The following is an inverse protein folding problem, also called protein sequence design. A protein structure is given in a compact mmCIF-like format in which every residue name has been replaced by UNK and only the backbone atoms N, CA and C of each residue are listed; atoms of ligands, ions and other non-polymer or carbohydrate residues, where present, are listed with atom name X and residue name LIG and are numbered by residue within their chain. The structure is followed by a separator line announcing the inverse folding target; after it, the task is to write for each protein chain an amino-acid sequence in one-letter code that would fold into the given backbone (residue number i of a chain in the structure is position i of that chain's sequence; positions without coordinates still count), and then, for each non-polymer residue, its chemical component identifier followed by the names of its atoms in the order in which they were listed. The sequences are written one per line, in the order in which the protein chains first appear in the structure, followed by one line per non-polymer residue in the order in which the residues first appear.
data_IF_341351329727
#
_entry.id   IF_341351329727
#
_cell.length_a   1.000
_cell.length_b   1.000
_cell.length_c   1.000
_cell.angle_alpha   90.00
_cell.angle_beta   90.00
_cell.angle_gamma   90.00
#
_symmetry.space_group_name_H-M   'P 1'
#
loop_
_entity.id
_entity.type
_entity.pdbx_description
1 polymer ?
#
# COMPACT_ATOMS: atom_id res chain seq x y z
N UNK A 1 -0.14 -11.00 31.93
CA UNK A 1 -1.09 -9.85 32.99
C UNK A 1 -0.16 -8.33 32.48
N UNK A 2 0.44 -8.03 32.43
CA UNK A 2 1.21 -6.58 32.63
C UNK A 2 1.03 -5.68 31.28
N UNK A 3 0.28 -6.34 30.02
CA UNK A 3 -0.16 -5.73 28.71
C UNK A 3 -1.59 -5.47 28.87
N UNK A 4 -2.24 -5.96 30.35
CA UNK A 4 -3.66 -5.69 30.36
C UNK A 4 -3.78 -4.65 30.93
N UNK A 5 -2.88 -4.47 31.55
CA UNK A 5 -2.62 -2.67 32.76
C UNK A 5 -2.46 -1.53 31.83
N UNK A 6 -1.38 -1.95 30.43
CA UNK A 6 -1.24 -0.95 29.71
C UNK A 6 -3.02 -0.57 28.74
N UNK A 7 -3.60 -1.48 28.37
CA UNK A 7 -5.02 -1.25 28.14
C UNK A 7 -6.20 -1.00 29.21
N UNK A 8 -6.15 -1.22 30.01
CA UNK A 8 -6.67 -0.55 31.22
C UNK A 8 -6.25 0.98 32.24
N UNK A 9 -5.05 0.98 31.45
CA UNK A 9 -4.67 3.05 31.76
C UNK A 9 -5.42 3.38 30.76
N UNK A 10 -5.56 2.77 29.51
CA UNK A 10 -6.28 3.43 27.68
C UNK A 10 -7.31 3.87 28.18
N UNK A 11 -8.20 2.71 29.01
CA UNK A 11 -9.73 2.48 29.23
C UNK A 11 -10.05 3.18 30.21
N UNK A 12 -9.19 3.84 31.51
CA UNK A 12 -10.01 4.45 32.66
C UNK A 12 -9.97 5.65 32.37
N UNK A 13 -9.65 6.56 31.44
CA UNK A 13 -9.96 7.96 31.21
C UNK A 13 -11.42 7.87 30.22
N UNK A 14 -12.11 7.05 29.87
CA UNK A 14 -13.31 7.37 29.06
C UNK A 14 -14.41 7.77 29.81
N UNK A 15 -14.42 7.74 31.35
CA UNK A 15 -15.40 7.41 32.37
C UNK A 15 -14.84 8.67 33.12
N UNK A 16 -14.10 9.53 32.82
CA UNK A 16 -14.20 11.07 33.63
C UNK A 16 -14.27 11.93 32.31
N UNK A 17 -15.75 11.98 32.40
CA UNK A 17 -16.43 13.17 32.11
C UNK A 17 -16.75 13.75 33.10
N UNK A 18 -15.80 15.15 33.18
CA UNK A 18 -15.69 16.32 34.40
C UNK A 18 -14.98 16.77 35.08
N UNK A 19 -13.87 17.54 34.62
CA UNK A 19 -13.37 18.42 35.32
C UNK A 19 -13.53 19.36 34.25
N UNK A 20 -14.21 20.34 34.12
CA UNK A 20 -13.90 22.15 33.65
C UNK A 20 -12.90 22.22 34.73
N UNK A 21 -11.52 22.34 34.08
CA UNK A 21 -10.39 23.40 34.67
C UNK A 21 -9.19 23.35 33.63
N UNK A 22 -8.77 24.58 33.44
CA UNK A 22 -8.00 25.09 32.30
C UNK A 22 -7.16 24.57 31.30
N UNK A 23 -6.88 25.48 30.15
CA UNK A 23 -5.98 25.48 29.09
C UNK A 23 -4.77 24.26 28.93
N UNK A 24 -4.76 23.34 28.16
CA UNK A 24 -3.65 22.67 27.45
C UNK A 24 -2.92 21.93 28.48
N UNK A 25 -2.77 21.91 30.03
CA UNK A 25 -1.84 21.68 30.42
C UNK A 25 -2.31 20.09 31.09
N UNK A 26 -3.61 19.49 30.91
CA UNK A 26 -3.50 17.95 30.90
C UNK A 26 -3.18 17.07 29.78
N UNK A 27 -3.18 17.69 28.62
CA UNK A 27 -2.46 16.91 27.61
C UNK A 27 -0.83 16.80 27.39
N UNK A 28 -0.59 17.96 28.09
CA UNK A 28 1.21 18.16 28.20
C UNK A 28 1.20 17.26 29.57
N UNK A 29 0.58 16.88 30.28
CA UNK A 29 0.77 16.33 31.61
C UNK A 29 0.67 14.64 31.70
N UNK A 30 -0.59 14.39 30.86
CA UNK A 30 -0.59 12.77 29.70
C UNK A 30 0.59 12.03 29.10
N UNK A 31 0.91 13.43 27.94
CA UNK A 31 2.08 13.04 27.47
C UNK A 31 3.34 12.88 27.96
N UNK A 32 3.84 13.92 29.24
CA UNK A 32 4.83 13.79 30.15
C UNK A 32 4.63 12.39 30.77
N UNK A 33 3.05 11.78 31.21
CA UNK A 33 3.17 10.39 32.08
C UNK A 33 3.46 9.43 30.94
N UNK A 34 2.92 9.72 29.96
CA UNK A 34 3.50 8.20 28.74
C UNK A 34 5.11 8.22 28.48
N UNK A 35 5.23 9.60 28.04
CA UNK A 35 7.12 9.69 28.03
C UNK A 35 7.95 8.86 29.39
N UNK A 36 7.31 9.10 30.69
CA UNK A 36 7.86 8.75 31.91
C UNK A 36 7.91 7.68 31.64
N UNK A 37 6.26 6.95 31.14
CA UNK A 37 6.58 5.42 31.61
C UNK A 37 7.22 4.62 30.60
N UNK A 38 7.60 5.37 28.94
CA UNK A 38 8.51 5.06 27.88
C UNK A 38 9.47 5.00 28.09
N UNK A 39 9.94 6.24 29.18
CA UNK A 39 11.90 6.09 29.45
C UNK A 39 12.31 4.72 30.40
N UNK A 40 11.33 4.09 30.82
CA UNK A 40 11.56 2.68 31.44
C UNK A 40 11.33 1.63 30.77
N UNK A 41 11.10 1.78 29.51
CA UNK A 41 10.99 0.33 28.31
C UNK A 41 12.00 1.31 26.92
N UNK A 42 13.29 2.14 27.63
CA UNK A 42 14.30 2.91 26.01
C UNK A 42 13.33 3.29 25.24
N UNK A 43 12.56 4.03 25.54
CA UNK A 43 12.02 5.17 24.57
C UNK A 43 12.99 6.16 23.53
N UNK A 44 13.01 6.10 22.17
CA UNK A 44 13.89 6.82 21.29
C UNK A 44 13.19 6.91 20.25
N UNK A 45 13.38 8.39 20.13
CA UNK A 45 13.72 8.80 18.63
C UNK A 45 14.54 8.25 18.00
N UNK A 46 13.99 8.30 16.61
CA UNK A 46 14.50 8.16 15.30
C UNK A 46 14.33 9.30 14.71
N UNK A 47 14.98 10.39 14.45
CA UNK A 47 14.81 11.29 13.75
C UNK A 47 15.29 11.20 12.30
N UNK A 48 16.24 10.36 11.51
CA UNK A 48 17.08 9.40 10.83
C UNK A 48 15.30 8.88 9.50
N UNK A 49 14.64 8.23 10.35
CA UNK A 49 13.47 8.03 9.62
C UNK A 49 12.41 8.65 9.42
N UNK A 50 12.84 9.98 9.87
CA UNK A 50 11.36 11.34 9.23
C UNK A 50 12.57 11.36 7.85
N UNK A 51 11.70 12.08 6.60
CA UNK A 51 12.30 12.45 5.75
C UNK A 51 12.56 13.91 5.72
N UNK A 52 14.09 13.72 5.76
CA UNK A 52 14.85 15.13 5.38
C UNK A 52 14.57 15.97 4.07
N UNK A 53 13.75 16.97 4.00
CA UNK A 53 13.47 17.25 2.98
C UNK A 53 14.54 17.95 1.72
N UNK A 54 15.62 17.38 2.12
CA UNK A 54 16.84 18.48 1.88
C UNK A 54 17.29 18.31 1.09
N UNK A 55 17.22 17.27 0.07
CA UNK A 55 17.90 16.39 -1.08
C UNK A 55 16.76 15.93 -2.20
N UNK A 56 16.63 16.98 -3.27
CA UNK A 56 15.34 16.75 -4.11
C UNK A 56 15.92 15.38 -5.29
N UNK A 57 15.08 14.66 -5.56
CA UNK A 57 14.99 13.91 -6.46
C UNK A 57 15.77 14.58 -7.55
N UNK A 58 16.61 13.62 -8.69
CA UNK A 58 17.06 13.93 -10.29
C UNK A 58 15.78 13.94 -10.66
N UNK A 59 15.62 15.08 -11.75
CA UNK A 59 14.40 15.13 -12.85
C UNK A 59 13.97 13.55 -12.99
N UNK A 60 12.98 12.82 -13.72
CA UNK A 60 12.73 11.91 -14.64
C UNK A 60 11.75 12.16 -15.83
N UNK A 61 12.48 12.04 -17.11
CA UNK A 61 12.12 12.32 -18.18
C UNK A 61 12.24 11.18 -19.44
N UNK A 62 11.29 11.08 -19.82
CA UNK A 62 10.92 10.23 -20.28
C UNK A 62 10.70 10.51 -22.54
N UNK A 63 11.34 9.82 -23.37
CA UNK A 63 11.01 10.32 -25.06
C UNK A 63 9.54 10.67 -24.90
N UNK A 64 8.48 10.33 -24.64
CA UNK A 64 7.04 10.39 -24.96
C UNK A 64 6.29 10.46 -23.75
N UNK A 65 6.10 11.77 -23.54
CA UNK A 65 5.26 12.24 -22.10
C UNK A 65 3.89 12.63 -22.66
N UNK A 66 3.68 12.39 -23.81
CA UNK A 66 2.13 12.71 -24.54
C UNK A 66 1.01 12.40 -24.33
N UNK A 67 -0.38 12.69 -24.60
CA UNK A 67 -1.52 11.94 -23.95
C UNK A 67 -1.71 11.18 -25.20
N UNK A 68 -2.66 10.17 -25.82
CA UNK A 68 -3.36 9.43 -26.61
C UNK A 68 -3.75 10.85 -27.43
N UNK A 69 -3.68 10.42 -29.13
CA UNK A 69 -4.50 11.54 -29.71
C UNK A 69 -6.08 11.76 -29.58
N UNK A 70 -6.51 10.69 -28.79
CA UNK A 70 -8.18 10.62 -28.39
C UNK A 70 -7.87 9.67 -27.37
N UNK A 71 -8.95 9.88 -26.36
CA UNK A 71 -9.11 8.93 -25.40
C UNK A 71 -9.53 7.87 -25.85
N UNK A 72 -8.42 6.84 -25.48
CA UNK A 72 -8.57 5.15 -25.74
C UNK A 72 -9.83 4.86 -25.14
N UNK A 73 -10.90 3.82 -26.00
CA UNK A 73 -11.70 3.01 -25.82
C UNK A 73 -11.15 1.77 -25.40
N UNK A 74 -9.82 1.05 -25.73
CA UNK A 74 -9.22 -0.37 -25.42
C UNK A 74 -8.77 -0.02 -24.31
N UNK A 75 -8.12 -0.78 -23.23
CA UNK A 75 -7.42 -0.93 -22.30
C UNK A 75 -6.13 -1.13 -22.63
N UNK A 76 -5.59 -2.00 -24.09
CA UNK A 76 -4.28 -2.07 -24.66
C UNK A 76 -3.50 -1.00 -25.25
N UNK A 77 -4.27 0.17 -25.47
CA UNK A 77 -3.99 1.75 -25.71
C UNK A 77 -3.61 2.71 -24.83
N UNK A 78 -4.29 2.07 -23.65
CA UNK A 78 -3.70 3.18 -22.75
C UNK A 78 -2.13 3.65 -22.52
N UNK A 79 -2.00 5.18 -22.73
CA UNK A 79 -0.39 5.55 -22.21
C UNK A 79 -0.60 6.10 -20.98
N UNK A 80 0.39 6.67 -20.12
CA UNK A 80 0.13 7.04 -18.85
C UNK A 80 -0.52 7.96 -18.65
N UNK A 81 -0.24 9.16 -19.86
CA UNK A 81 -1.23 10.34 -20.06
C UNK A 81 -2.33 10.41 -20.26
N UNK A 82 -3.47 8.71 -20.17
CA UNK A 82 -4.25 9.29 -20.57
C UNK A 82 -5.12 8.56 -19.32
N UNK A 83 -4.33 8.54 -17.99
CA UNK A 83 -4.90 7.97 -16.79
C UNK A 83 -5.47 9.92 -16.02
N UNK A 84 -6.88 9.70 -15.75
CA UNK A 84 -7.12 11.21 -15.34
C UNK A 84 -7.40 10.76 -13.84
N UNK A 85 -7.25 9.52 -13.21
CA UNK A 85 -7.74 9.55 -12.15
C UNK A 85 -6.91 7.93 -11.01
N UNK A 86 -6.21 8.57 -10.23
CA UNK A 86 -5.68 7.34 -9.27
C UNK A 86 -6.91 7.27 -8.16
N UNK A 87 -6.79 5.89 -7.72
CA UNK A 87 -7.41 5.77 -6.59
C UNK A 87 -7.02 4.26 -5.57
N UNK A 88 -7.01 3.87 -4.01
CA UNK A 88 -6.58 2.97 -3.52
C UNK A 88 -7.54 2.54 -2.54
N UNK A 89 -7.23 0.96 -2.83
CA UNK A 89 -7.70 0.02 -1.53
C UNK A 89 -6.54 -0.74 -0.81
N UNK A 90 -6.69 -1.32 0.28
CA UNK A 90 -6.03 -1.84 0.99
C UNK A 90 -5.95 -1.57 2.33
N UNK A 91 -4.71 -1.65 3.36
CA UNK A 91 -4.79 -1.49 4.65
C UNK A 91 -3.82 -0.33 4.57
N UNK A 92 -3.08 -0.64 6.11
CA UNK A 92 -1.88 0.51 7.00
C UNK A 92 -1.12 0.53 5.79
N UNK A 93 -0.35 -0.05 4.99
CA UNK A 93 0.56 0.18 4.03
C UNK A 93 -0.15 1.17 3.17
N UNK A 94 -0.86 0.90 2.64
CA UNK A 94 -1.43 2.28 1.59
C UNK A 94 -2.06 3.48 1.99
N UNK A 95 -2.30 3.32 3.37
CA UNK A 95 -2.44 4.80 4.08
C UNK A 95 -0.95 5.07 4.38
N UNK A 96 -0.09 4.23 4.32
CA UNK A 96 1.45 5.05 4.70
C UNK A 96 1.61 5.55 6.33
N UNK A 97 0.68 4.34 7.12
CA UNK A 97 1.10 4.12 8.63
C UNK A 97 2.51 4.78 8.70
N UNK A 98 2.83 5.63 9.45
CA UNK A 98 3.84 5.60 10.26
C UNK A 98 5.02 6.18 9.23
N UNK A 99 4.63 5.97 7.93
CA UNK A 99 5.73 6.82 6.75
C UNK A 99 6.69 7.88 7.00
N UNK A 100 6.88 8.83 8.00
CA UNK A 100 7.08 9.82 8.38
C UNK A 100 7.35 10.39 9.86
N UNK A 101 7.34 9.17 10.73
CA UNK A 101 7.60 9.00 12.11
C UNK A 101 8.76 8.68 12.63
N UNK A 102 9.15 9.81 13.39
CA UNK A 102 10.04 9.98 13.81
C UNK A 102 10.39 8.82 15.56
N UNK A 103 9.04 8.67 16.10
CA UNK A 103 8.84 7.60 17.27
C UNK A 103 7.55 6.90 17.02
N UNK A 104 7.52 6.08 18.39
CA UNK A 104 6.35 5.08 18.21
C UNK A 104 5.08 5.56 18.22
N UNK A 105 4.83 6.84 19.04
CA UNK A 105 4.11 7.39 19.49
C UNK A 105 3.40 8.32 18.27
N UNK A 106 4.16 8.58 17.30
CA UNK A 106 3.60 8.77 15.58
C UNK A 106 3.21 7.57 14.96
N UNK A 107 3.26 6.72 15.24
CA UNK A 107 2.54 5.65 14.48
C UNK A 107 1.14 5.63 14.15
N UNK A 108 0.18 5.88 14.88
CA UNK A 108 -0.95 5.93 14.50
C UNK A 108 -1.32 7.15 13.67
N UNK A 109 -0.39 7.96 13.15
CA UNK A 109 -0.68 9.15 11.68
C UNK A 109 -0.16 7.70 10.78
N UNK A 110 -1.51 8.60 10.01
CA UNK A 110 -1.39 8.40 8.25
C UNK A 110 -0.46 8.82 7.67
N UNK A 111 0.40 8.96 6.78
CA UNK A 111 0.85 10.39 5.91
C UNK A 111 0.07 9.35 4.62
N UNK A 112 -1.03 9.68 4.31
CA UNK A 112 -1.33 9.30 2.97
C UNK A 112 -0.85 10.11 1.64
N UNK A 113 -0.53 11.17 1.98
CA UNK A 113 -0.05 12.04 0.91
C UNK A 113 1.57 11.69 0.94
N UNK A 114 2.34 10.51 1.15
CA UNK A 114 3.72 10.24 1.14
C UNK A 114 3.42 8.34 0.85
N UNK A 115 1.88 8.16 0.47
CA UNK A 115 1.80 6.44 0.13
C UNK A 115 2.81 6.65 -1.08
N UNK A 116 3.03 5.32 -0.98
CA UNK A 116 3.83 5.16 -2.34
C UNK A 116 2.92 5.07 -3.78
N UNK A 117 1.67 4.36 -3.14
CA UNK A 117 0.27 4.28 -4.34
C UNK A 117 -0.07 5.14 -4.98
N UNK A 118 -0.77 6.25 -4.01
CA UNK A 118 -1.52 7.17 -4.15
C UNK A 118 -1.51 8.29 -3.32
N UNK A 119 0.03 8.74 -2.68
CA UNK A 119 0.10 10.00 -2.04
C UNK A 119 0.12 11.16 -3.23
N UNK A 120 0.78 12.38 -3.16
CA UNK A 120 0.54 13.61 -3.99
C UNK A 120 1.26 14.82 -3.61
N UNK A 121 2.48 14.40 -2.20
CA UNK A 121 2.99 15.71 -2.05
C UNK A 121 3.90 16.46 -2.85
N UNK A 122 4.02 17.60 -2.52
CA UNK A 122 4.73 18.14 -3.46
C UNK A 122 4.86 17.57 -5.14
N UNK A 123 5.67 17.48 -5.42
CA UNK A 123 6.48 16.88 -6.99
C UNK A 123 7.12 15.42 -6.91
N UNK A 124 7.46 14.99 -7.95
CA UNK A 124 8.56 13.99 -8.24
C UNK A 124 9.31 13.99 -7.40
N UNK A 125 10.41 15.58 -7.75
CA UNK A 125 11.65 15.66 -7.71
C UNK A 125 11.49 15.63 -5.50
N UNK A 126 10.29 15.82 -5.11
CA UNK A 126 10.29 15.75 -3.24
C UNK A 126 9.97 14.14 -3.12
N UNK A 127 9.02 13.76 -3.90
CA UNK A 127 8.57 12.32 -2.74
C UNK A 127 8.17 11.70 -4.29
N UNK A 128 8.62 10.36 -4.42
CA UNK A 128 8.43 9.22 -5.84
C UNK A 128 7.34 8.81 -4.86
N UNK A 129 5.79 9.19 -5.45
CA UNK A 129 4.97 8.31 -5.52
C UNK A 129 4.41 8.16 -6.91
N UNK A 130 3.58 7.11 -7.32
CA UNK A 130 3.12 6.79 -8.08
C UNK A 130 2.18 8.09 -8.88
N UNK A 131 1.69 8.43 -7.95
CA UNK A 131 0.45 9.72 -8.31
C UNK A 131 1.47 11.11 -9.25
N UNK A 132 2.63 11.16 -8.15
CA UNK A 132 3.79 11.89 -8.55
C UNK A 132 4.38 11.70 -10.23
N UNK A 133 4.73 10.14 -10.15
CA UNK A 133 5.31 9.96 -11.63
C UNK A 133 4.14 10.01 -12.75
N UNK A 134 2.85 9.80 -12.34
CA UNK A 134 2.03 9.87 -13.61
C UNK A 134 1.51 11.42 -13.80
N UNK A 135 1.98 12.46 -12.64
CA UNK A 135 1.77 14.04 -13.02
C UNK A 135 2.95 14.71 -14.02
N UNK A 136 3.73 13.86 -14.33
CA UNK A 136 5.02 13.52 -14.76
C UNK A 136 3.80 13.62 -16.66
N UNK A 137 3.28 12.87 -16.78
CA UNK A 137 2.45 12.74 -18.01
C UNK A 137 1.62 13.68 -18.32
N UNK A 138 0.39 13.42 -17.37
CA UNK A 138 -0.60 14.09 -17.04
C UNK A 138 -0.90 14.86 -15.72
N UNK A 139 -0.53 16.50 -15.62
CA UNK A 139 -0.54 17.55 -14.94
C UNK A 139 -2.07 17.58 -14.00
N UNK A 140 -3.22 16.99 -14.91
CA UNK A 140 -4.61 17.43 -14.33
C UNK A 140 -5.07 16.10 -13.62
N UNK A 141 -4.26 15.16 -13.83
CA UNK A 141 -4.44 14.33 -12.25
C UNK A 141 -4.75 14.72 -11.47
N UNK A 142 -5.77 13.76 -11.06
CA UNK A 142 -7.03 13.75 -9.95
C UNK A 142 -6.78 12.33 -8.94
N UNK A 143 -7.76 12.72 -7.59
CA UNK A 143 -7.76 11.50 -6.56
C UNK A 143 -6.75 11.19 -5.65
N UNK A 144 -5.41 11.96 -5.75
CA UNK A 144 -4.12 11.45 -4.95
C UNK A 144 -5.01 11.98 -3.34
N UNK A 145 -3.92 11.39 -2.63
CA UNK A 145 -3.97 11.60 -0.81
C UNK A 145 -3.16 13.27 -1.28
N UNK A 146 -3.78 14.20 -0.11
CA UNK A 146 -2.50 15.78 0.14
C UNK A 146 -2.25 15.59 1.40
N UNK A 147 -3.36 15.08 2.16
CA UNK A 147 -2.72 15.30 3.65
C UNK A 147 -2.37 14.06 4.62
N UNK A 148 -1.95 14.24 5.66
CA UNK A 148 -1.63 13.32 6.89
C UNK A 148 -3.54 13.40 7.37
N UNK A 149 -3.24 11.72 8.00
CA UNK A 149 -4.90 11.78 8.69
C UNK A 149 -4.50 10.92 9.95
N UNK A 150 -5.07 10.43 11.31
CA UNK A 150 -4.72 9.63 12.06
C UNK A 150 -5.82 8.44 12.04
N UNK A 151 -5.34 7.35 12.19
CA UNK A 151 -6.26 5.88 11.92
C UNK A 151 -7.55 5.97 12.87
N UNK A 152 -7.73 6.55 13.76
CA UNK A 152 -8.65 6.62 14.84
C UNK A 152 -9.51 7.44 14.31
N UNK A 153 -9.39 8.40 13.55
CA UNK A 153 -10.46 9.39 13.32
C UNK A 153 -11.06 9.33 11.61
N UNK A 154 -12.03 9.63 11.34
CA UNK A 154 -12.55 9.64 10.06
C UNK A 154 -12.26 10.65 9.23
N UNK A 155 -11.35 10.43 8.17
CA UNK A 155 -10.96 12.03 8.12
C UNK A 155 -11.86 12.30 6.34
N UNK A 156 -11.93 13.06 6.04
CA UNK A 156 -12.92 13.44 4.82
C UNK A 156 -12.21 13.40 3.54
N UNK A 157 -12.77 13.52 2.39
CA UNK A 157 -11.87 13.08 0.86
C UNK A 157 -11.12 14.51 0.58
N UNK A 158 -11.10 15.49 0.83
CA UNK A 158 -10.32 16.81 0.62
C UNK A 158 -9.23 16.18 1.16
N UNK A 159 -8.72 15.36 2.56
CA UNK A 159 -7.12 15.24 3.05
C UNK A 159 -6.89 13.46 2.10
N UNK A 160 -7.84 12.78 2.15
CA UNK A 160 -7.60 11.07 1.91
C UNK A 160 -7.41 11.16 0.28
N UNK A 161 -7.99 12.47 -0.40
CA UNK A 161 -8.35 11.75 -1.66
C UNK A 161 -9.39 10.68 -1.82
N UNK A 162 -8.47 9.93 -2.99
CA UNK A 162 -9.30 8.68 -3.08
C UNK A 162 -8.66 6.95 -2.47
N UNK A 163 -7.73 7.38 -1.88
CA UNK A 163 -6.80 6.26 -1.02
C UNK A 163 -7.90 6.18 0.39
N UNK A 164 -8.48 5.32 -0.14
CA UNK A 164 -9.88 4.71 0.60
C UNK A 164 -9.75 3.58 1.73
N UNK A 165 -7.68 3.25 1.85
CA UNK A 165 -7.60 2.38 2.54
C UNK A 165 -7.51 2.39 4.04
N UNK A 166 -7.92 1.60 5.04
CA UNK A 166 -8.34 2.01 6.07
C UNK A 166 -6.87 0.75 7.01
N UNK A 167 -6.25 1.69 7.87
CA UNK A 167 -5.59 1.04 8.72
C UNK A 167 -6.20 -0.25 9.64
N UNK A 168 -5.49 -1.19 9.27
CA UNK A 168 -5.45 -2.64 10.10
C UNK A 168 -7.04 -3.63 9.32
N UNK A 169 -7.14 -3.12 8.34
CA UNK A 169 -8.22 -4.08 7.50
C UNK A 169 -7.86 -5.22 7.03
N UNK A 170 -8.67 -6.16 7.09
CA UNK A 170 -8.56 -7.92 6.90
C UNK A 170 -9.16 -7.17 5.33
N UNK A 171 -9.30 -8.63 4.11
CA UNK A 171 -9.76 -8.52 3.06
C UNK A 171 -11.25 -9.06 3.05
N UNK A 172 -11.64 -9.28 4.22
CA UNK A 172 -13.10 -9.49 4.55
C UNK A 172 -14.15 -7.77 4.34
N UNK A 173 -12.86 -7.00 4.86
CA UNK A 173 -13.36 -5.61 4.95
C UNK A 173 -13.50 -4.88 3.14
N UNK A 174 -12.37 -5.32 2.50
CA UNK A 174 -12.32 -5.22 1.19
C UNK A 174 -13.72 -4.76 0.52
N UNK A 175 -14.66 -5.69 -0.17
CA UNK A 175 -15.78 -5.11 -0.68
C UNK A 175 -16.23 -4.24 -0.32
N UNK A 176 -16.28 -3.84 1.38
CA UNK A 176 -17.02 -3.03 1.78
C UNK A 176 -16.40 -1.41 0.94
N UNK A 177 -14.86 -1.69 1.26
CA UNK A 177 -14.22 -0.47 0.95
C UNK A 177 -14.26 -0.26 -0.89
N UNK A 178 -14.38 -1.51 -1.45
CA UNK A 178 -14.50 -1.40 -2.88
C UNK A 178 -16.25 -0.46 -2.96
N UNK A 179 -16.61 -0.74 -2.21
CA UNK A 179 -18.59 -0.47 -2.60
C UNK A 179 -18.21 1.06 -2.47
N UNK A 180 -17.76 1.43 -1.32
CA UNK A 180 -17.51 3.15 -1.15
C UNK A 180 -16.25 3.81 -2.19
N UNK A 181 -15.44 3.18 -2.86
CA UNK A 181 -15.18 3.51 -4.01
C UNK A 181 -16.03 3.69 -5.29
N UNK A 182 -16.76 3.21 -5.75
CA UNK A 182 -17.40 2.76 -6.67
C UNK A 182 -18.77 4.16 -6.68
N UNK A 183 -19.46 4.30 -5.31
CA UNK A 183 -20.39 4.84 -5.01
C UNK A 183 -19.22 6.48 -4.76
N UNK A 184 -18.48 6.69 -5.00
CA UNK A 184 -17.48 8.30 -4.56
C UNK A 184 -16.86 8.25 -5.88
N UNK A 185 -16.62 7.54 -6.94
CA UNK A 185 -16.21 7.62 -8.14
C UNK A 185 -17.34 8.50 -8.69
N UNK A 186 -18.98 7.15 -8.69
CA UNK A 186 -19.92 8.34 -9.43
C UNK A 186 -20.16 9.74 -9.06
N UNK A 187 -20.49 10.13 -7.68
CA UNK A 187 -20.12 11.52 -7.58
C UNK A 187 -18.88 12.21 -7.32
N UNK A 188 -18.12 11.78 -8.06
CA UNK A 188 -16.66 12.57 -7.60
C UNK A 188 -16.20 13.76 -8.81
N UNK A 189 -16.71 15.07 -8.76
CA UNK A 189 -17.09 16.12 -9.16
C UNK A 189 -15.97 16.56 -10.92
N UNK A 190 -14.83 16.03 -10.38
CA UNK A 190 -13.46 16.35 -11.08
C UNK A 190 -13.49 14.94 -12.46
N UNK A 191 -14.38 13.96 -12.26
CA UNK A 191 -13.95 13.03 -13.24
C UNK A 191 -15.27 12.56 -14.15
N UNK A 192 -15.66 12.52 -15.11
CA UNK A 192 -16.12 11.68 -16.00
C UNK A 192 -16.42 10.34 -15.84
N UNK A 193 -17.08 9.75 -15.22
CA UNK A 193 -17.21 8.34 -14.29
C UNK A 193 -17.07 7.03 -15.27
N UNK A 194 -18.07 7.46 -16.79
CA UNK A 194 -18.43 6.70 -17.51
C UNK A 194 -16.93 7.05 -19.12
N UNK A 195 -16.34 7.97 -18.85
CA UNK A 195 -15.72 7.86 -20.40
C UNK A 195 -13.72 8.20 -19.60
N UNK A 196 -13.32 8.59 -18.44
CA UNK A 196 -12.32 8.64 -18.19
C UNK A 196 -11.40 7.47 -17.33
N UNK A 197 -10.55 7.56 -17.67
CA UNK A 197 -9.42 6.23 -17.09
C UNK A 197 -8.97 6.27 -16.07
N UNK A 198 -9.37 5.17 -14.92
CA UNK A 198 -9.01 5.02 -13.67
C UNK A 198 -8.00 4.43 -13.66
N UNK A 199 -6.99 4.55 -13.10
CA UNK A 199 -5.86 3.76 -11.92
C UNK A 199 -6.13 3.25 -10.40
N UNK A 200 -6.71 2.09 -10.48
CA UNK A 200 -7.09 1.39 -9.38
C UNK A 200 -5.92 0.78 -8.38
N UNK A 201 -5.54 0.91 -7.39
CA UNK A 201 -4.05 0.10 -6.95
C UNK A 201 -4.60 -0.44 -5.68
N UNK A 202 -4.88 -1.99 -5.64
CA UNK A 202 -5.01 -3.01 -4.31
C UNK A 202 -3.86 -3.28 -4.08
N UNK A 203 -3.73 -2.98 -2.83
CA UNK A 203 -2.67 -4.26 -1.96
C UNK A 203 -3.46 -4.60 -0.39
N UNK A 204 -3.85 -5.71 -0.10
CA UNK A 204 -4.13 -5.76 1.57
C UNK A 204 -3.96 -7.45 1.30
N UNK A 205 -4.21 -8.05 2.83
CA UNK A 205 -4.35 -9.14 3.06
C UNK A 205 -2.70 -9.72 3.88
N UNK A 206 -1.82 -8.67 4.47
CA UNK A 206 -0.84 -8.99 5.46
C UNK A 206 -1.18 -9.04 6.94
N UNK A 207 -2.61 -8.60 6.93
CA UNK A 207 -2.91 -8.38 8.36
C UNK A 207 -4.24 -10.00 8.64
N UNK A 208 -4.35 -10.36 7.50
CA UNK A 208 -4.88 -11.54 7.53
C UNK A 208 -4.16 -12.71 8.07
N UNK A 209 -2.88 -12.88 7.40
CA UNK A 209 -1.52 -13.69 7.51
C UNK A 209 -1.39 -13.19 9.27
N UNK A 210 -1.21 -12.25 9.41
CA UNK A 210 -0.78 -11.92 11.12
C UNK A 210 -2.25 -11.78 11.93
N UNK A 211 -3.09 -12.15 11.46
CA UNK A 211 -4.48 -12.60 12.11
C UNK A 211 -5.05 -14.14 12.00
N UNK A 212 -4.04 -14.97 11.54
CA UNK A 212 -4.58 -16.23 10.52
C UNK A 212 -4.74 -17.21 12.23
N UNK A 213 -3.97 -17.35 12.64
CA UNK A 213 -3.63 -18.19 13.97
C UNK A 213 -5.45 -17.65 15.26
N UNK A 214 -5.83 -16.70 15.07
CA UNK A 214 -6.96 -15.88 15.55
C UNK A 214 -8.31 -16.54 15.20
N UNK A 215 -8.13 -17.18 13.66
CA UNK A 215 -9.43 -17.80 13.00
C UNK A 215 -9.02 -18.39 11.84
N UNK A 216 -8.77 -19.44 11.60
CA UNK A 216 -8.20 -20.00 10.89
C UNK A 216 -9.09 -20.27 9.38
N UNK A 217 -10.44 -19.91 9.46
CA UNK A 217 -11.52 -19.95 8.23
C UNK A 217 -11.92 -18.81 8.20
N UNK A 218 -11.65 -17.38 9.11
CA UNK A 218 -12.27 -16.42 8.57
C UNK A 218 -10.81 -15.96 7.63
N UNK A 219 -9.63 -15.73 7.87
CA UNK A 219 -8.31 -15.57 7.58
C UNK A 219 -7.39 -16.06 6.64
N UNK A 220 -8.09 -17.52 5.76
CA UNK A 220 -7.60 -18.69 5.44
C UNK A 220 -7.22 -18.12 4.00
N UNK A 221 -6.66 -18.75 3.15
CA UNK A 221 -6.28 -18.22 1.60
C UNK A 221 -7.44 -18.59 0.92
N UNK A 222 -8.44 -19.35 1.55
CA UNK A 222 -9.78 -19.77 0.80
C UNK A 222 -10.96 -18.20 1.05
N UNK A 223 -10.93 -17.54 1.93
CA UNK A 223 -11.41 -16.63 2.37
C UNK A 223 -10.62 -15.31 1.41
N UNK A 224 -9.28 -15.20 1.39
CA UNK A 224 -8.26 -14.18 0.88
C UNK A 224 -8.86 -14.07 -0.38
N UNK A 225 -9.17 -15.26 -1.08
CA UNK A 225 -9.39 -14.95 -2.79
C UNK A 225 -10.93 -14.98 -2.98
N UNK A 226 -11.42 -15.32 -1.99
CA UNK A 226 -13.27 -15.22 -2.20
C UNK A 226 -13.15 -13.76 -1.65
N UNK A 227 -12.81 -13.30 -1.15
CA UNK A 227 -12.99 -11.48 -0.71
C UNK A 227 -12.26 -10.81 -2.11
N UNK A 228 -10.83 -10.63 -2.33
CA UNK A 228 -10.53 -10.08 -3.72
C UNK A 228 -11.39 -9.98 -4.63
N UNK A 229 -11.83 -11.72 -5.01
CA UNK A 229 -12.54 -12.08 -6.04
C UNK A 229 -14.05 -11.02 -5.84
N UNK A 230 -14.57 -10.91 -5.05
CA UNK A 230 -15.89 -9.91 -4.73
C UNK A 230 -15.51 -8.59 -5.07
N UNK A 231 -14.37 -8.50 -4.48
CA UNK A 231 -13.78 -6.78 -4.79
C UNK A 231 -13.83 -6.68 -6.42
N UNK A 232 -13.03 -7.45 -7.01
CA UNK A 232 -12.31 -7.57 -8.54
C UNK A 232 -13.84 -7.36 -9.35
N UNK A 233 -14.71 -8.19 -8.78
CA UNK A 233 -16.00 -8.38 -9.88
C UNK A 233 -16.84 -7.15 -9.45
N UNK A 234 -16.76 -6.52 -8.39
CA UNK A 234 -17.91 -5.53 -8.41
C UNK A 234 -16.97 -4.46 -9.17
N UNK A 235 -15.97 -4.01 -9.28
CA UNK A 235 -14.95 -3.52 -9.98
C UNK A 235 -15.21 -3.43 -11.77
N UNK A 236 -15.19 -4.72 -12.15
CA UNK A 236 -14.97 -5.56 -13.24
C UNK A 236 -16.77 -4.96 -13.89
N UNK A 237 -17.43 -5.46 -12.99
CA UNK A 237 -19.08 -5.15 -13.04
C UNK A 237 -19.52 -3.69 -13.50
N UNK A 238 -18.89 -2.71 -12.12
CA UNK A 238 -19.27 -1.38 -12.56
C UNK A 238 -18.59 -0.14 -12.46
N UNK A 239 -17.17 -0.40 -13.06
CA UNK A 239 -16.31 0.61 -13.19
C UNK A 239 -16.07 0.42 -14.78
N UNK A 240 -16.26 1.21 -15.52
CA UNK A 240 -15.68 1.20 -16.66
C UNK A 240 -14.50 2.04 -17.15
N UNK A 241 -14.02 1.66 -18.06
CA UNK A 241 -12.03 2.39 -18.61
C UNK A 241 -11.30 2.48 -17.70
N UNK A 242 -11.10 0.99 -16.58
CA UNK A 242 -10.67 0.96 -15.27
C UNK A 242 -9.15 0.18 -15.63
N UNK A 243 -8.21 0.62 -14.95
CA UNK A 243 -7.23 -0.13 -14.78
C UNK A 243 -6.70 -0.41 -13.52
N UNK A 244 -6.77 -2.16 -13.10
CA UNK A 244 -6.66 -2.28 -11.90
C UNK A 244 -5.66 -3.17 -11.16
N UNK A 245 -4.67 -2.55 -10.50
CA UNK A 245 -3.30 -3.16 -9.93
C UNK A 245 -3.71 -3.69 -8.77
N UNK A 246 -3.40 -4.98 -8.89
CA UNK A 246 -3.46 -6.06 -7.69
C UNK A 246 -2.08 -6.26 -7.59
N UNK A 247 -1.46 -6.19 -6.26
CA UNK A 247 -0.27 -6.31 -5.75
C UNK A 247 0.16 -7.43 -5.08
N UNK A 248 0.86 -7.94 -5.82
CA UNK A 248 1.70 -9.99 -4.95
C UNK A 248 2.16 -8.98 -3.27
N UNK A 249 1.40 -9.81 -2.67
CA UNK A 249 1.92 -10.04 -0.95
C UNK A 249 3.45 -10.60 -1.04
N UNK A 250 4.34 -10.01 0.07
CA UNK A 250 5.62 -10.80 -0.23
C UNK A 250 5.44 -11.87 0.74
N UNK A 251 6.66 -12.52 1.08
CA UNK A 251 6.65 -13.96 2.32
C UNK A 251 7.26 -13.18 3.47
N UNK A 252 5.90 -13.13 3.98
CA UNK A 252 5.95 -12.37 5.92
C UNK A 252 6.69 -12.84 6.33
N UNK A 253 7.28 -14.05 6.48
CA UNK A 253 8.00 -14.29 7.73
C UNK A 253 9.27 -14.02 7.36
N UNK A 254 9.78 -13.06 6.55
CA UNK A 254 11.26 -11.91 6.33
C UNK A 254 11.08 -11.29 7.65
N UNK A 255 9.83 -10.50 7.35
CA UNK A 255 9.55 -10.12 8.81
C UNK A 255 10.15 -10.12 10.15
N UNK A 256 10.16 -11.24 10.67
CA UNK A 256 10.99 -11.71 11.78
C UNK A 256 12.45 -11.23 12.09
N UNK A 257 12.74 -11.28 10.64
CA UNK A 257 14.19 -10.43 11.16
C UNK A 257 14.61 -9.09 11.26
N UNK A 258 13.28 -8.23 11.23
CA UNK A 258 13.44 -6.89 11.56
C UNK A 258 12.35 -6.62 12.67
N UNK A 259 13.96 -6.86 13.63
CA UNK A 259 13.42 -6.72 15.84
C UNK A 259 14.73 -6.12 15.98
N UNK A 260 15.04 -4.74 16.04
CA UNK A 260 16.50 -4.66 17.42
C UNK A 260 16.28 -4.67 18.45
N UNK A 261 14.60 -4.86 18.94
CA UNK A 261 14.48 -5.05 20.18
C UNK A 261 14.25 -3.84 21.62
N UNK A 262 14.61 -2.61 20.26
CA UNK A 262 13.46 -1.68 21.06
C UNK A 262 11.91 -1.88 20.96
N UNK A 263 11.22 -0.93 21.61
CA UNK A 263 9.48 -0.76 22.27
C UNK A 263 8.75 -1.35 21.08
N UNK A 264 8.74 -0.45 20.12
CA UNK A 264 8.37 -0.18 18.74
C UNK A 264 8.20 -1.46 17.87
N UNK A 265 9.76 -2.59 17.83
CA UNK A 265 9.73 -3.59 16.97
C UNK A 265 8.95 -4.94 18.18
N UNK A 266 9.26 -4.52 19.26
CA UNK A 266 8.15 -5.53 20.23
C UNK A 266 6.93 -5.25 20.32
N UNK A 267 6.09 -4.25 19.20
CA UNK A 267 4.94 -4.34 19.54
C UNK A 267 4.37 -5.29 18.23
N UNK A 268 5.18 -5.76 17.22
CA UNK A 268 4.93 -6.55 15.91
C UNK A 268 3.98 -8.19 16.83
N UNK A 269 4.68 -7.92 18.03
CA UNK A 269 4.14 -9.67 19.00
C UNK A 269 2.28 -9.06 19.03
N UNK A 270 2.06 -7.93 19.40
CA UNK A 270 0.20 -7.36 19.47
C UNK A 270 -0.10 -7.68 18.20
N UNK A 271 0.18 -7.11 16.99
CA UNK A 271 -0.82 -6.53 15.93
C UNK A 271 -0.18 -7.71 14.69
N UNK A 272 0.73 -8.69 14.80
CA UNK A 272 1.10 -9.58 14.28
C UNK A 272 1.49 -11.00 14.62
N UNK A 273 0.80 -11.34 15.52
CA UNK A 273 1.01 -12.80 16.61
C UNK A 273 1.01 -14.10 16.00
N UNK A 274 0.66 -13.94 15.07
CA UNK A 274 0.76 -15.57 14.40
C UNK A 274 1.82 -15.69 13.66
N UNK A 275 2.96 -14.71 13.48
CA UNK A 275 4.08 -14.37 12.85
C UNK A 275 4.73 -14.50 13.55
N UNK A 276 5.22 -13.15 14.74
CA UNK A 276 6.35 -13.28 15.80
C UNK A 276 6.36 -14.06 16.99
N UNK A 277 5.17 -14.75 17.08
CA UNK A 277 5.04 -15.61 18.45
C UNK A 277 5.61 -17.12 18.39
N UNK A 278 5.38 -17.59 17.35
CA UNK A 278 5.84 -18.96 17.41
C UNK A 278 7.43 -18.67 17.12
N UNK A 279 7.83 -20.13 17.71
CA UNK A 279 9.32 -20.43 17.58
C UNK A 279 9.42 -20.92 16.22
N UNK A 280 10.91 -20.75 15.64
CA UNK A 280 11.26 -21.39 14.59
C UNK A 280 10.99 -22.73 13.98
N UNK A 281 10.99 -23.31 13.08
CA UNK A 281 10.01 -24.44 13.02
C UNK A 281 9.16 -25.24 13.51
N UNK A 282 8.04 -24.39 14.01
CA UNK A 282 7.04 -24.96 14.90
C UNK A 282 5.84 -25.11 13.56
N UNK A 283 5.24 -26.33 13.89
CA UNK A 283 4.24 -26.48 13.21
C UNK A 283 3.40 -25.19 13.22
N UNK A 284 2.93 -23.99 13.74
CA UNK A 284 2.31 -22.75 13.45
C UNK A 284 3.11 -22.41 12.86
N UNK A 285 4.14 -22.20 13.03
CA UNK A 285 4.95 -20.85 11.98
C UNK A 285 4.91 -21.71 10.04
N UNK A 286 5.32 -22.95 10.23
CA UNK A 286 5.25 -24.13 8.75
C UNK A 286 3.59 -23.79 8.26
N UNK A 287 2.86 -23.98 8.84
CA UNK A 287 1.53 -23.63 8.77
C UNK A 287 1.20 -21.96 8.37
N UNK A 288 1.43 -21.12 8.99
CA UNK A 288 1.51 -19.93 8.18
C UNK A 288 2.05 -19.45 7.16
N UNK A 289 3.56 -20.16 6.86
CA UNK A 289 4.67 -19.86 5.91
C UNK A 289 3.84 -20.76 4.10
N UNK A 290 2.98 -21.89 4.74
CA UNK A 290 2.06 -22.45 3.80
C UNK A 290 1.09 -21.36 3.16
N UNK A 291 0.25 -20.98 4.31
CA UNK A 291 -0.95 -19.83 3.91
C UNK A 291 -0.66 -18.66 2.89
N UNK A 292 0.50 -18.05 3.62
CA UNK A 292 1.38 -17.16 2.60
C UNK A 292 1.24 -17.66 1.01
N UNK A 293 1.89 -18.86 1.25
CA UNK A 293 2.25 -19.12 -0.25
C UNK A 293 0.92 -19.74 -1.15
N UNK A 294 -0.21 -20.09 -0.18
CA UNK A 294 -1.24 -20.39 -0.90
C UNK A 294 -1.89 -19.04 -1.18
N UNK A 295 -1.76 -17.84 -0.38
CA UNK A 295 -2.36 -16.88 -1.07
C UNK A 295 -1.63 -16.03 -2.33
N UNK A 296 -0.24 -16.24 -2.19
CA UNK A 296 0.30 -15.89 -3.65
C UNK A 296 0.00 -16.68 -4.89
N UNK A 297 -0.52 -17.73 -4.66
CA UNK A 297 -0.57 -18.72 -5.48
C UNK A 297 -1.81 -18.93 -6.11
N UNK A 298 -2.82 -18.60 -5.40
CA UNK A 298 -4.18 -18.32 -5.53
C UNK A 298 -4.39 -17.15 -6.39
N UNK A 299 -3.79 -15.76 -5.74
CA UNK A 299 -3.93 -14.31 -6.78
C UNK A 299 -3.30 -14.92 -8.18
N UNK A 300 -2.36 -15.29 -8.16
CA UNK A 300 -1.72 -15.41 -9.50
C UNK A 300 -2.39 -16.55 -10.41
N UNK A 301 -3.76 -17.07 -9.76
CA UNK A 301 -4.20 -18.20 -10.36
C UNK A 301 -5.41 -17.11 -11.18
N UNK A 302 -5.93 -16.52 -10.06
CA UNK A 302 -7.22 -15.52 -10.13
C UNK A 302 -7.17 -14.28 -11.37
N UNK A 303 -5.83 -13.48 -10.98
CA UNK A 303 -5.48 -12.40 -12.10
C UNK A 303 -5.22 -12.86 -13.43
N UNK A 304 -3.98 -14.49 -13.65
CA UNK A 304 -4.04 -14.87 -15.12
C UNK A 304 -5.43 -15.46 -15.51
N UNK A 305 -6.47 -15.59 -14.92
CA UNK A 305 -7.60 -16.25 -15.52
C UNK A 305 -8.53 -15.30 -16.71
N UNK A 306 -9.13 -15.71 -17.34
CA UNK A 306 -9.73 -14.92 -18.38
C UNK A 306 -11.09 -14.41 -17.97
N UNK A 307 -11.08 -14.69 -16.45
CA UNK A 307 -12.70 -13.58 -15.71
C UNK A 307 -12.93 -12.56 -15.96
N UNK A 308 -11.68 -11.79 -16.05
CA UNK A 308 -11.61 -9.80 -16.39
C UNK A 308 -11.20 -9.38 -17.85
N UNK A 309 -11.08 -10.13 -19.11
CA UNK A 309 -10.71 -10.10 -20.26
C UNK A 309 -11.90 -10.08 -21.15
N UNK A 310 -13.23 -10.21 -20.84
CA UNK A 310 -14.19 -10.23 -21.77
C UNK A 310 -15.15 -8.88 -22.01
N UNK A 311 -14.22 -7.17 -21.85
CA UNK A 311 -14.68 -6.03 -21.93
C UNK A 311 -13.16 -5.65 -22.52
N UNK A 312 -13.59 -4.49 -23.45
CA UNK A 312 -12.03 -3.71 -24.00
C UNK A 312 -11.55 -2.91 -22.67
N UNK A 313 -12.65 -2.60 -22.12
CA UNK A 313 -12.54 -1.02 -21.43
C UNK A 313 -11.87 -1.65 -20.14
N UNK A 314 -11.62 -2.61 -19.62
CA UNK A 314 -11.38 -3.13 -17.82
C UNK A 314 -10.14 -3.89 -18.28
N UNK A 315 -8.94 -3.89 -16.60
CA UNK A 315 -7.57 -4.93 -16.66
C UNK A 315 -7.59 -4.81 -15.30
N UNK A 316 -7.52 -6.24 -14.75
CA UNK A 316 -7.06 -6.34 -13.86
C UNK A 316 -5.26 -7.16 -14.14
N UNK A 317 -4.48 -6.32 -13.11
CA UNK A 317 -2.72 -7.05 -13.46
C UNK A 317 -2.00 -7.55 -12.38
N UNK A 318 -1.38 -8.24 -12.35
CA UNK A 318 -0.94 -8.60 -11.22
C UNK A 318 0.50 -7.70 -11.18
N UNK A 319 1.00 -7.23 -9.96
CA UNK A 319 2.19 -6.22 -9.63
C UNK A 319 3.10 -7.28 -8.80
N UNK A 320 3.94 -8.02 -9.36
CA UNK A 320 4.60 -9.28 -8.51
C UNK A 320 5.65 -8.36 -7.47
N UNK A 321 5.86 -7.24 -8.00
CA UNK A 321 7.36 -6.80 -7.49
C UNK A 321 7.55 -7.11 -6.11
N UNK A 322 7.08 -7.57 -5.24
CA UNK A 322 7.14 -7.70 -3.25
C UNK A 322 7.07 -9.21 -3.55
N UNK A 323 7.03 -10.22 -4.45
CA UNK A 323 6.90 -11.52 -4.22
C UNK A 323 7.97 -12.47 -3.23
N UNK A 324 9.04 -12.01 -3.70
CA UNK A 324 10.32 -12.86 -3.17
C UNK A 324 11.34 -11.84 -2.25
N UNK A 325 10.96 -10.67 -1.88
CA UNK A 325 11.36 -9.29 -1.04
C UNK A 325 11.88 -9.86 -0.11
N UNK A 326 12.85 -9.65 -0.06
CA UNK A 326 13.86 -9.81 1.74
C UNK A 326 14.07 -8.21 2.47
N UNK A 327 14.16 -8.01 3.62
CA UNK A 327 14.01 -7.10 3.89
C UNK A 327 15.58 -6.27 3.29
N UNK A 328 15.63 -5.61 3.67
CA UNK A 328 16.90 -4.38 2.94
C UNK A 328 17.97 -4.44 4.14
N UNK A 329 19.37 -4.65 3.63
CA UNK A 329 20.43 -4.48 4.94
C UNK A 329 21.84 -3.10 4.51
N UNK A 330 22.09 -2.84 5.09
CA UNK A 330 23.18 -1.93 5.31
C UNK A 330 24.37 -2.42 4.50
N UNK A 331 25.23 -1.47 4.67
CA UNK A 331 26.72 -1.83 4.08
C UNK A 331 27.43 -2.84 4.67
N UNK A 332 27.17 -2.97 6.22
CA UNK A 332 27.65 -4.55 7.14
C UNK A 332 27.04 -5.25 7.05
N UNK A 333 25.80 -5.38 6.19
CA UNK A 333 24.97 -6.82 5.88
C UNK A 333 23.63 -7.22 6.93
N UNK A 334 23.76 -5.78 8.17
CA UNK A 334 22.79 -6.20 9.13
C UNK A 334 21.12 -5.28 8.56
N UNK A 335 20.15 -5.46 9.10
CA UNK A 335 19.06 -4.62 8.47
C UNK A 335 19.43 -3.18 8.71
N UNK A 336 19.18 -2.76 7.35
CA UNK A 336 18.90 -1.05 7.46
C UNK A 336 17.05 -0.90 7.68
N UNK A 337 17.55 0.02 9.18
CA UNK A 337 16.13 -0.13 9.21
C UNK A 337 15.61 1.43 8.95
N UNK A 338 16.44 2.37 8.84
CA UNK A 338 15.94 3.64 7.65
C UNK A 338 14.98 3.34 6.60
N UNK A 339 14.91 2.38 6.63
CA UNK A 339 13.59 1.80 5.49
C UNK A 339 12.22 1.05 6.73
N UNK A 340 12.17 1.26 7.92
CA UNK A 340 11.42 0.72 8.67
C UNK A 340 10.62 1.87 9.74
N UNK A 341 9.15 2.33 9.41
CA UNK A 341 8.94 2.90 11.10
C UNK A 341 9.66 2.90 11.81
N UNK A 342 9.32 3.38 12.74
CA UNK A 342 9.35 2.97 14.45
C UNK A 342 8.44 1.99 15.08
N UNK A 343 7.91 1.47 14.02
CA UNK A 343 7.56 -0.29 14.71
C UNK A 343 7.89 -1.18 14.06
N UNK A 344 8.62 -0.95 13.01
CA UNK A 344 9.73 -2.04 12.58
C UNK A 344 8.41 -2.72 11.40
N UNK A 345 7.51 -2.76 10.93
CA UNK A 345 6.82 -3.49 10.10
C UNK A 345 6.01 -2.75 9.12
N UNK A 346 6.09 -1.55 9.46
CA UNK A 346 5.70 -0.24 8.24
C UNK A 346 6.70 0.23 7.62
N UNK A 347 6.35 0.56 6.31
CA UNK A 347 7.81 1.51 5.97
C UNK A 347 7.66 2.66 6.09
N UNK A 348 9.31 3.25 6.34
CA UNK A 348 9.19 4.95 5.85
C UNK A 348 9.07 5.31 4.34
N UNK A 349 9.29 6.56 4.04
CA UNK A 349 9.15 7.05 3.18
C UNK A 349 10.08 7.05 1.90
N UNK A 350 11.35 6.04 2.43
CA UNK A 350 12.32 5.56 1.77
C UNK A 350 12.05 4.00 1.11
N UNK A 351 11.13 3.21 1.98
CA UNK A 351 10.38 2.37 1.46
C UNK A 351 9.25 2.70 0.35
N UNK A 352 8.14 3.24 0.87
CA UNK A 352 7.72 4.33 0.07
C UNK A 352 7.72 4.49 -1.18
N UNK A 353 8.74 4.97 -1.20
CA UNK A 353 9.93 5.56 -2.75
C UNK A 353 10.10 3.99 -3.66
N UNK A 354 10.44 3.38 -2.87
CA UNK A 354 11.00 1.67 -3.74
C UNK A 354 9.56 1.18 -3.93
N UNK A 355 8.92 0.85 -3.24
CA UNK A 355 7.39 0.58 -3.75
C UNK A 355 6.72 1.40 -5.05
N UNK A 356 6.89 2.65 -4.95
CA UNK A 356 6.22 3.21 -6.06
C UNK A 356 6.92 3.12 -7.45
N UNK A 357 8.16 2.73 -7.13
CA UNK A 357 9.32 2.48 -8.47
C UNK A 357 8.98 0.98 -9.36
N UNK A 358 9.00 0.41 -7.99
CA UNK A 358 8.92 -0.98 -8.17
C UNK A 358 6.91 -1.42 -9.12
N UNK A 359 5.70 -0.77 -8.26
CA UNK A 359 4.66 -0.60 -9.42
C UNK A 359 4.71 0.26 -10.82
N UNK A 360 5.73 0.98 -10.31
CA UNK A 360 5.62 2.12 -11.91
C UNK A 360 6.21 0.53 -13.19
N UNK A 361 7.58 0.62 -13.21
CA UNK A 361 8.10 -0.22 -13.39
C UNK A 361 7.38 -1.85 -14.47
N UNK A 362 6.30 -2.08 -12.95
CA UNK A 362 6.03 -3.68 -13.36
C UNK A 362 4.85 -3.10 -14.34
N UNK A 363 3.92 -1.90 -14.35
CA UNK A 363 3.08 -1.34 -15.34
C UNK A 363 3.61 -1.13 -16.55
N UNK A 364 4.54 -1.16 -16.93
CA UNK A 364 5.13 -0.84 -18.37
C UNK A 364 6.11 -2.15 -18.79
N UNK A 365 5.85 -3.56 -17.72
CA UNK A 365 7.50 -4.64 -17.95
C UNK A 365 6.07 -5.68 -18.75
N UNK A 366 6.13 -6.47 -20.14
CA UNK A 366 5.43 -7.93 -20.02
C UNK A 366 5.15 -8.40 -18.57
N UNK A 367 4.03 -8.89 -19.23
CA UNK A 367 3.70 -10.47 -18.20
C UNK A 367 4.73 -11.26 -18.51
N UNK A 368 5.11 -12.26 -17.47
CA UNK A 368 6.12 -12.93 -17.23
C UNK A 368 7.37 -12.10 -17.26
N UNK A 369 7.99 -10.97 -17.42
CA UNK A 369 9.14 -10.19 -17.78
C UNK A 369 8.71 -9.25 -16.90
N UNK A 370 8.18 -9.27 -15.47
CA UNK A 370 8.08 -8.22 -14.57
C UNK A 370 8.82 -8.40 -13.75
N UNK A 371 9.66 -7.48 -13.35
CA UNK A 371 10.72 -7.13 -12.07
C UNK A 371 10.26 -7.57 -10.79
N UNK A 372 11.08 -8.42 -9.94
CA UNK A 372 10.62 -8.59 -8.47
C UNK A 372 12.06 -8.29 -7.94
N UNK A 373 11.54 -7.31 -6.72
CA UNK A 373 12.79 -7.21 -6.08
C UNK A 373 13.40 -8.50 -4.96
N UNK A 374 14.38 -8.45 -5.21
CA UNK A 374 15.37 -9.65 -4.27
C UNK A 374 15.33 -8.67 -2.89
N UNK A 375 15.68 -7.25 -2.49
CA UNK A 375 15.69 -6.66 -1.49
C UNK A 375 15.88 -5.04 -2.11
N UNK A 376 15.35 -3.88 -1.25
CA UNK A 376 15.08 -2.54 -1.29
C UNK A 376 16.83 -1.78 -1.45
N UNK A 377 17.91 -3.19 -0.61
CA UNK A 377 18.94 -2.01 -0.49
C UNK A 377 19.53 -1.83 -1.84
N UNK A 378 19.18 -2.00 -3.14
CA UNK A 378 19.84 -1.75 -4.54
C UNK A 378 18.66 -1.08 -4.55
N UNK A 379 18.92 0.50 -5.15
CA UNK A 379 17.85 1.24 -5.57
C UNK A 379 17.16 1.12 -7.19
N UNK A 380 15.77 1.13 -7.27
CA UNK A 380 15.34 1.07 -8.29
C UNK A 380 15.51 1.98 -9.43
N UNK A 381 15.71 2.08 -10.46
CA UNK A 381 15.87 2.68 -11.61
C UNK A 381 14.31 2.57 -12.08
N UNK A 382 13.90 3.78 -12.27
CA UNK A 382 12.61 4.01 -12.91
C UNK A 382 12.84 3.98 -14.43
N UNK A 383 11.90 3.18 -15.48
CA UNK A 383 11.43 2.66 -16.48
C UNK A 383 10.94 3.85 -17.57
N UNK A 384 10.82 4.41 -18.66
CA UNK A 384 10.30 5.00 -19.83
C UNK A 384 9.50 3.97 -20.12
N UNK A 385 8.37 4.65 -20.66
CA UNK A 385 7.36 3.72 -21.57
C UNK A 385 8.31 3.37 -22.71
N UNK A 386 8.30 2.66 -23.25
CA UNK A 386 8.94 2.68 -25.15
C UNK A 386 8.57 2.90 -26.00
N UNK A 387 9.20 3.42 -26.67
CA UNK A 387 8.20 3.91 -28.34
C UNK A 387 7.82 2.43 -28.92
N UNK A 388 8.22 1.21 -28.67
CA UNK A 388 7.65 0.61 -29.59
C UNK A 388 6.34 -0.29 -28.87
N UNK A 389 6.23 0.44 -27.65
CA UNK A 389 5.01 -0.08 -26.86
C UNK A 389 4.68 0.77 -25.31
N UNK A 390 4.23 2.04 -25.89
CA UNK A 390 4.12 2.95 -24.96
C UNK A 390 2.95 2.77 -24.44
N UNK A 391 2.45 1.74 -24.15
CA UNK A 391 1.12 1.72 -23.42
C UNK A 391 1.12 0.92 -21.97
N UNK A 392 0.13 0.83 -21.39
CA UNK A 392 0.22 0.16 -19.96
C UNK A 392 -0.09 -1.52 -20.38
N UNK A 393 1.13 -2.01 -19.60
CA UNK A 393 1.13 -3.68 -20.15
C UNK A 393 -0.09 -4.53 -19.55
N UNK A 394 -1.16 -4.62 -20.08
CA UNK A 394 -2.64 -5.29 -19.67
C UNK A 394 -2.31 -6.73 -19.70
N UNK A 395 -1.00 -7.04 -20.22
CA UNK A 395 -1.19 -8.82 -20.36
C UNK A 395 -2.50 -9.60 -21.78
N UNK A 396 -3.25 -8.97 -22.16
CA UNK A 396 -4.00 -8.96 -23.52
C UNK A 396 -3.02 -9.33 -24.26
N UNK A 397 -3.02 -10.71 -24.99
CA UNK A 397 -2.52 -11.13 -26.20
C UNK A 397 -3.19 -10.01 -27.59
N UNK A 398 -2.97 -9.15 -28.00
CA UNK A 398 -3.49 -8.28 -29.22
C UNK A 398 -4.05 -9.54 -29.76
N UNK A 399 -4.90 -9.62 -30.55
CA UNK A 399 -5.88 -10.45 -30.77
C UNK A 399 -5.62 -10.12 -32.48
N UNK A 400 -5.04 -8.94 -32.86
CA UNK A 400 -4.34 -7.80 -34.02
C UNK A 400 -3.16 -9.29 -34.42
N UNK A 401 -2.71 -10.48 -33.82
CA UNK A 401 -1.64 -10.83 -34.13
C UNK A 401 -2.30 -12.38 -34.94
N UNK A 402 -3.18 -12.80 -34.26
CA UNK A 402 -4.02 -14.32 -34.22
C UNK A 402 -4.35 -14.17 -36.01
N UNK A 403 -4.52 -13.21 -36.89
CA UNK A 403 -5.13 -12.83 -38.22
C UNK A 403 -3.98 -12.76 -39.24
N UNK A 404 -3.02 -12.85 -39.10
CA UNK A 404 -2.15 -12.97 -40.46
C UNK A 404 -1.16 -14.72 -39.92
N UNK A 405 -1.78 -15.61 -40.39
CA UNK A 405 -0.47 -16.75 -40.89
C UNK A 405 -1.86 -17.27 -42.03
N UNK A 406 -1.12 -17.27 -43.14
CA UNK A 406 -1.56 -17.67 -43.99
C UNK A 406 -2.61 -19.47 -43.78
#
# INVERSE_FOLDING_TARGET
MEFAALLWAFGCCLSVTGVRGSNGEWWENYMQGIQKHMSLYRYQEFPEKAGSHAKLHPPFVCPDMSPSPTVPTSVDKVKAADIKIVAALGDSLTTAVGANASTVLEVPYEYRHLSWSIGGYGKFTDVITLPNIFRLFNPDLVGYARNRTLSSKAAPLEQTGLNLAVTGANTYELPEQTRHLIQTLKSYPAVDFNNDWKMITIFIGANDLCDYCKNKTLFSAESFIANLTRSLDMLHMEVPRAIVNVVQLFKLEALRQVNDGSFGCLLQKSFCSCLVKPIDNSPELLELIDQNKQFQNRLEELVSSDRYKNTEDFAVILQPFLKRVQPPKDSNGKIDYSFFAPDCFHFTIKGHEELAKGLWNNMFQPEGQKFEFDTFSTPVQLICPSEAHPYINTGRRSRSLASSSP
#
